data_IF_136805795564
#
_entry.id   IF_136805795564
#
_cell.length_a   1.000
_cell.length_b   1.000
_cell.length_c   1.000
_cell.angle_alpha   90.00
_cell.angle_beta   90.00
_cell.angle_gamma   90.00
#
_symmetry.space_group_name_H-M   'P 1'
#
loop_
_entity.id
_entity.type
_entity.pdbx_description
1 polymer ?
#
# COMPACT_ATOMS: atom_id res chain seq x y z
N UNK A 1 26.81 -35.38 -47.63
CA UNK A 1 26.46 -36.27 -46.11
C UNK A 1 28.06 -36.12 -45.57
N UNK A 2 28.45 -35.34 -44.46
CA UNK A 2 27.91 -35.04 -43.53
C UNK A 2 28.08 -33.63 -42.87
N UNK A 3 26.51 -32.93 -43.12
CA UNK A 3 26.36 -31.73 -41.92
C UNK A 3 27.14 -32.14 -40.40
N UNK A 4 27.92 -31.10 -39.98
CA UNK A 4 28.75 -31.22 -38.62
C UNK A 4 27.63 -31.31 -37.61
N UNK A 5 27.48 -32.19 -36.83
CA UNK A 5 26.67 -32.35 -35.60
C UNK A 5 26.93 -31.69 -34.87
N UNK A 6 27.10 -30.30 -34.26
CA UNK A 6 27.73 -29.92 -33.15
C UNK A 6 26.54 -29.24 -32.42
N UNK A 7 26.66 -30.64 -31.65
CA UNK A 7 25.55 -30.52 -30.88
C UNK A 7 25.65 -29.31 -29.72
N UNK A 8 24.97 -28.31 -30.13
CA UNK A 8 24.94 -27.07 -29.17
C UNK A 8 23.52 -27.72 -27.53
N UNK A 9 24.65 -28.00 -26.14
CA UNK A 9 23.99 -28.48 -25.37
C UNK A 9 23.64 -27.01 -24.95
N UNK A 10 21.95 -26.74 -24.99
CA UNK A 10 21.59 -26.22 -23.90
C UNK A 10 21.98 -26.55 -22.59
N UNK A 11 22.54 -25.02 -21.98
CA UNK A 11 22.29 -24.81 -20.96
C UNK A 11 21.00 -25.73 -19.96
N UNK A 12 21.63 -26.45 -18.88
CA UNK A 12 20.38 -27.39 -18.01
C UNK A 12 19.74 -25.98 -17.38
N UNK A 13 17.95 -26.21 -18.28
CA UNK A 13 17.05 -25.31 -17.84
C UNK A 13 17.26 -25.17 -15.94
N UNK A 14 17.14 -23.54 -15.92
CA UNK A 14 16.75 -23.06 -14.28
C UNK A 14 16.02 -23.68 -13.73
N UNK A 15 16.25 -24.61 -12.68
CA UNK A 15 15.41 -25.46 -11.81
C UNK A 15 14.54 -24.39 -11.62
N UNK A 16 12.70 -25.47 -11.56
CA UNK A 16 11.28 -24.24 -11.21
C UNK A 16 11.85 -23.52 -10.21
N UNK A 17 11.48 -21.81 -9.95
CA UNK A 17 12.01 -21.19 -9.03
C UNK A 17 10.91 -21.60 -8.10
N UNK A 18 11.70 -21.53 -6.39
CA UNK A 18 11.30 -22.23 -5.82
C UNK A 18 10.53 -20.84 -5.18
N UNK A 19 9.26 -21.21 -4.91
CA UNK A 19 7.80 -20.81 -4.06
C UNK A 19 8.02 -19.35 -3.05
N UNK A 20 7.01 -18.59 -3.29
CA UNK A 20 6.89 -17.84 -1.89
C UNK A 20 6.37 -18.89 -0.84
N UNK A 21 7.35 -19.34 -0.15
CA UNK A 21 6.45 -19.62 1.25
C UNK A 21 5.58 -19.00 1.81
N UNK A 22 4.43 -19.67 1.67
CA UNK A 22 3.07 -19.24 2.23
C UNK A 22 3.42 -19.95 3.69
N UNK A 23 4.36 -19.51 4.56
CA UNK A 23 4.45 -19.63 6.03
C UNK A 23 5.65 -18.81 6.67
N UNK A 24 6.27 -17.33 6.39
CA UNK A 24 6.28 -16.90 7.49
C UNK A 24 5.00 -15.60 8.23
N UNK A 25 5.03 -16.26 9.22
CA UNK A 25 4.40 -16.11 10.17
C UNK A 25 4.38 -14.25 9.56
N UNK A 26 3.07 -13.18 9.29
CA UNK A 26 3.40 -12.07 9.22
C UNK A 26 4.16 -11.28 10.09
N UNK A 27 5.13 -10.86 10.22
CA UNK A 27 5.79 -10.55 11.59
C UNK A 27 5.15 -9.33 12.73
N UNK A 28 5.17 -9.26 13.39
CA UNK A 28 4.45 -8.66 14.56
C UNK A 28 4.95 -6.95 14.03
N UNK A 29 6.06 -6.59 13.43
CA UNK A 29 6.31 -5.61 12.61
C UNK A 29 5.41 -5.52 11.56
N UNK A 30 5.06 -6.77 10.86
CA UNK A 30 4.30 -6.47 9.12
C UNK A 30 2.60 -5.99 9.63
N UNK A 31 2.17 -6.44 11.31
CA UNK A 31 0.87 -6.37 11.51
C UNK A 31 1.07 -4.63 12.17
N UNK A 32 2.05 -3.92 12.43
CA UNK A 32 2.32 -3.15 12.92
C UNK A 32 2.13 -1.87 11.85
N UNK A 33 3.25 -2.64 10.75
CA UNK A 33 3.11 -1.48 9.34
C UNK A 33 1.41 -1.58 8.83
N UNK A 34 0.88 -2.49 8.43
CA UNK A 34 -0.62 -2.69 8.55
C UNK A 34 -1.48 -1.84 9.12
N UNK A 35 -1.18 -1.79 10.60
CA UNK A 35 -1.99 -0.83 11.27
C UNK A 35 -1.97 0.81 10.79
N UNK A 36 -0.09 1.34 11.16
CA UNK A 36 -0.30 2.18 10.55
C UNK A 36 -0.57 3.02 9.27
N UNK A 37 -0.07 1.96 8.42
CA UNK A 37 -0.45 2.10 7.13
C UNK A 37 -2.15 2.69 7.09
N UNK A 38 -2.87 2.22 7.23
CA UNK A 38 -4.33 1.98 7.38
C UNK A 38 -4.89 3.60 7.81
N UNK A 39 -4.22 3.67 9.28
CA UNK A 39 -3.97 5.28 9.92
C UNK A 39 -4.15 6.02 8.73
N UNK A 40 -3.08 5.96 7.72
CA UNK A 40 -2.44 7.16 7.06
C UNK A 40 -3.21 7.46 5.49
N UNK A 41 -4.06 6.24 5.42
CA UNK A 41 -4.64 6.43 4.31
C UNK A 41 -3.82 5.71 2.65
N UNK A 42 -3.38 4.84 2.99
CA UNK A 42 -2.55 3.95 1.83
C UNK A 42 -3.51 3.13 1.15
N UNK A 43 -4.26 4.32 0.14
CA UNK A 43 -5.28 3.89 -1.37
C UNK A 43 -3.93 2.83 -1.71
N UNK A 44 -4.25 1.52 -1.88
CA UNK A 44 -3.41 0.30 -2.89
C UNK A 44 -3.74 0.56 -4.29
N UNK A 45 -2.24 0.45 -5.01
CA UNK A 45 -2.00 0.96 -6.41
C UNK A 45 -3.12 0.73 -7.10
N UNK A 46 -3.96 -0.33 -7.11
CA UNK A 46 -4.82 -1.01 -7.74
C UNK A 46 -6.34 0.69 -7.81
N UNK A 47 -6.49 0.43 -7.00
CA UNK A 47 -7.71 1.93 -6.71
C UNK A 47 -6.84 3.06 -7.48
N UNK A 48 -5.57 3.57 -6.83
CA UNK A 48 -4.75 4.39 -7.65
C UNK A 48 -5.06 4.83 -9.62
N UNK A 49 -4.95 3.22 -9.64
CA UNK A 49 -4.83 3.45 -11.24
C UNK A 49 -6.10 3.03 -12.30
N UNK A 50 -7.03 2.41 -11.55
CA UNK A 50 -8.54 3.11 -11.79
C UNK A 50 -9.18 4.12 -11.56
N UNK A 51 -8.58 5.25 -10.48
CA UNK A 51 -8.95 6.15 -10.16
C UNK A 51 -8.19 7.37 -11.25
N UNK A 52 -7.51 7.00 -11.85
CA UNK A 52 -6.34 7.86 -12.56
C UNK A 52 -7.13 7.59 -14.43
N UNK A 53 -7.53 6.33 -14.30
CA UNK A 53 -8.09 5.97 -15.16
C UNK A 53 -9.49 6.65 -16.02
N UNK A 54 -9.91 6.94 -14.94
CA UNK A 54 -11.44 7.16 -14.86
C UNK A 54 -11.75 8.87 -14.10
N UNK A 55 -11.27 9.09 -13.35
CA UNK A 55 -11.14 10.59 -12.34
C UNK A 55 -10.10 11.39 -12.94
N UNK A 56 -10.86 12.85 -13.07
CA UNK A 56 -10.27 13.95 -12.80
C UNK A 56 -9.68 14.29 -11.58
N UNK A 57 -8.33 15.07 -11.85
CA UNK A 57 -7.54 15.30 -10.50
C UNK A 57 -7.94 15.98 -9.75
N UNK A 58 -8.96 16.55 -10.11
CA UNK A 58 -9.45 17.76 -9.20
C UNK A 58 -10.49 17.11 -8.06
N UNK A 59 -11.34 15.88 -8.42
CA UNK A 59 -11.56 14.86 -7.70
C UNK A 59 -11.04 14.40 -5.90
N UNK A 60 -9.72 14.12 -6.21
CA UNK A 60 -8.56 13.60 -5.36
C UNK A 60 -8.54 15.33 -4.51
N UNK A 61 -8.23 16.30 -5.13
CA UNK A 61 -7.63 17.52 -4.42
C UNK A 61 -9.28 17.62 -3.64
N UNK A 62 -10.14 17.90 -3.73
CA UNK A 62 -11.29 17.93 -2.90
C UNK A 62 -11.40 17.22 -2.31
N UNK A 63 -11.33 15.87 -2.04
CA UNK A 63 -11.59 14.42 -0.98
C UNK A 63 -10.54 15.06 -0.16
N UNK A 64 -8.72 15.18 -0.32
CA UNK A 64 -7.98 15.87 0.52
C UNK A 64 -8.43 16.66 1.23
N UNK A 65 -8.91 18.22 0.31
CA UNK A 65 -9.76 18.99 1.26
C UNK A 65 -10.21 18.68 2.54
N UNK A 66 -11.68 17.72 2.02
CA UNK A 66 -12.31 17.65 3.16
C UNK A 66 -11.78 16.74 4.23
N UNK A 67 -10.87 15.68 3.90
CA UNK A 67 -9.80 15.11 5.02
C UNK A 67 -9.61 15.89 5.71
N UNK A 68 -8.41 16.87 5.30
CA UNK A 68 -7.98 17.90 5.93
C UNK A 68 -9.38 18.81 7.29
N UNK A 69 -10.23 19.14 6.60
CA UNK A 69 -11.46 19.73 7.34
C UNK A 69 -11.86 19.26 8.25
N UNK A 70 -11.90 17.81 8.06
CA UNK A 70 -12.27 17.08 9.48
C UNK A 70 -11.65 16.43 10.50
N UNK A 71 -10.07 16.21 9.65
CA UNK A 71 -8.89 16.37 11.14
C UNK A 71 -9.23 17.12 12.03
N UNK A 72 -8.76 18.59 11.06
CA UNK A 72 -8.61 19.95 12.04
C UNK A 72 -10.05 20.27 13.04
N UNK A 73 -11.44 19.73 12.48
CA UNK A 73 -12.31 20.07 13.20
C UNK A 73 -12.13 19.20 14.47
N UNK A 74 -11.98 17.91 14.05
CA UNK A 74 -11.99 16.36 15.14
C UNK A 74 -10.43 17.15 16.22
N UNK A 75 -9.62 17.97 15.62
CA UNK A 75 -8.74 18.17 16.81
C UNK A 75 -9.17 19.21 17.79
N UNK A 76 -9.91 20.32 16.93
CA UNK A 76 -10.58 21.46 18.19
C UNK A 76 -11.92 20.61 19.10
N UNK A 77 -12.38 19.74 18.49
CA UNK A 77 -13.15 19.38 19.47
C UNK A 77 -12.27 18.59 21.08
N UNK A 78 -11.54 17.64 20.30
CA UNK A 78 -10.86 16.97 21.78
C UNK A 78 -10.03 18.50 22.29
N UNK A 79 -9.16 19.02 21.93
CA UNK A 79 -8.70 20.37 22.74
C UNK A 79 -9.99 20.98 23.34
N UNK A 80 -10.79 21.07 22.92
CA UNK A 80 -11.95 21.87 24.03
C UNK A 80 -12.50 21.21 24.93
N UNK A 81 -12.76 19.83 25.04
CA UNK A 81 -12.67 18.91 25.83
C UNK A 81 -11.99 18.90 27.01
N UNK A 82 -10.79 18.59 26.23
CA UNK A 82 -9.10 18.12 27.12
C UNK A 82 -9.60 19.91 28.18
N UNK A 83 -9.49 20.89 27.81
CA UNK A 83 -9.72 22.46 28.20
C UNK A 83 -10.76 22.77 29.11
N UNK A 84 -11.87 21.88 28.75
CA UNK A 84 -12.99 22.20 30.09
C UNK A 84 -12.90 21.04 31.21
N UNK A 85 -12.57 19.95 30.26
CA UNK A 85 -11.86 18.92 31.95
C UNK A 85 -10.92 19.65 32.34
N UNK A 86 -10.11 20.36 32.04
CA UNK A 86 -8.84 20.38 33.53
C UNK A 86 -9.19 21.90 33.53
N UNK A 87 -10.37 22.69 33.36
CA UNK A 87 -10.53 24.12 33.90
C UNK A 87 -11.57 23.77 35.28
N UNK A 88 -11.69 22.44 35.55
CA UNK A 88 -12.62 22.26 36.70
C UNK A 88 -11.61 21.79 37.73
#
# INVERSE_FOLDING_TARGET
MTETENKHQDPPAPKPEQTPDRRSGRGFVALVQSTLAAIFGIQSDKNRQEDFKKGDASQFITMGIIAVVVLVVGMVLVVNSVLESAGQ
#
